data_IF_886044280820
#
_entry.id   IF_886044280820
#
_cell.length_a   1.000
_cell.length_b   1.000
_cell.length_c   1.000
_cell.angle_alpha   90.00
_cell.angle_beta   90.00
_cell.angle_gamma   90.00
#
_symmetry.space_group_name_H-M   'P 1'
#
loop_
_entity.id
_entity.type
_entity.pdbx_description
1 polymer ?
#
# COMPACT_ATOMS: atom_id res chain seq x y z
N UNK A 1 19.11 -5.20 -6.51
CA UNK A 1 20.42 -5.68 -6.58
C UNK A 1 20.98 -5.76 -8.03
N UNK A 2 20.41 -6.03 -8.93
CA UNK A 2 20.92 -5.84 -10.13
C UNK A 2 20.97 -4.30 -10.64
N UNK A 3 20.50 -3.44 -10.10
CA UNK A 3 21.19 -2.39 -10.71
C UNK A 3 22.38 -1.30 -9.89
N UNK A 4 22.63 -2.09 -8.71
CA UNK A 4 23.83 -2.06 -8.30
C UNK A 4 25.12 -2.78 -8.53
N UNK A 5 24.76 -4.08 -8.90
CA UNK A 5 25.87 -4.70 -9.41
C UNK A 5 25.91 -4.73 -10.95
N UNK A 6 25.23 -4.22 -11.81
CA UNK A 6 25.73 -3.50 -13.45
C UNK A 6 25.83 -1.94 -13.25
N UNK A 7 26.05 -1.31 -12.09
CA UNK A 7 26.56 0.39 -11.82
C UNK A 7 25.61 1.07 -12.55
N UNK A 8 24.57 0.65 -12.52
CA UNK A 8 23.33 1.42 -12.81
C UNK A 8 22.14 2.35 -11.78
N UNK A 9 22.54 1.75 -10.42
CA UNK A 9 22.03 2.50 -8.96
C UNK A 9 21.70 4.06 -9.06
N UNK A 10 20.55 3.99 -9.33
CA UNK A 10 19.78 5.58 -8.90
C UNK A 10 19.88 5.86 -7.62
N UNK A 11 20.09 6.54 -6.70
CA UNK A 11 19.82 7.36 -5.50
C UNK A 11 18.83 8.07 -5.36
N UNK A 12 17.86 7.81 -4.74
CA UNK A 12 16.39 8.89 -4.50
C UNK A 12 15.46 8.36 -3.69
N UNK A 13 14.34 8.71 -3.83
CA UNK A 13 12.97 7.97 -3.11
C UNK A 13 12.00 7.08 -3.87
N UNK A 14 11.94 6.51 -3.82
CA UNK A 14 11.00 4.95 -4.56
C UNK A 14 9.77 5.20 -3.61
N UNK A 15 8.71 5.35 -3.71
CA UNK A 15 7.59 5.47 -3.26
C UNK A 15 6.37 4.30 -3.72
N UNK A 16 7.07 3.24 -2.83
CA UNK A 16 6.11 1.87 -3.18
C UNK A 16 4.84 1.57 -2.33
N UNK A 17 3.61 2.30 -3.24
CA UNK A 17 2.12 1.98 -2.39
C UNK A 17 1.70 0.47 -3.50
N UNK A 18 0.39 0.19 -2.60
CA UNK A 18 -0.40 -0.76 -3.18
C UNK A 18 -0.59 -1.05 -4.51
N UNK A 19 0.01 -0.08 -5.71
CA UNK A 19 0.05 -0.15 -6.67
C UNK A 19 1.54 -0.39 -7.05
N UNK A 20 2.12 -0.54 -6.44
CA UNK A 20 3.73 -1.31 -6.84
C UNK A 20 3.91 -2.40 -5.86
N UNK A 21 2.76 -3.06 -5.03
CA UNK A 21 2.98 -4.51 -4.71
C UNK A 21 4.14 -3.69 -3.26
N UNK A 22 4.30 -2.53 -2.99
CA UNK A 22 4.87 -2.10 -2.15
C UNK A 22 4.71 -2.66 -0.37
N UNK A 23 3.52 -2.18 -0.28
CA UNK A 23 2.38 -2.92 0.87
C UNK A 23 1.16 -3.33 0.73
N UNK A 24 0.42 -4.05 1.24
CA UNK A 24 -0.88 -5.10 1.47
C UNK A 24 -1.25 -5.04 2.93
N UNK A 25 -2.26 -6.05 2.91
CA UNK A 25 -2.43 -6.23 3.74
C UNK A 25 -2.10 -8.17 4.71
N UNK A 26 -1.88 -7.89 5.66
CA UNK A 26 -1.14 -9.84 5.65
C UNK A 26 -2.41 -10.28 6.43
N UNK A 27 -2.78 -11.93 5.50
CA UNK A 27 -3.82 -12.79 6.15
C UNK A 27 -3.42 -13.84 6.54
N UNK A 28 -3.40 -14.54 8.03
CA UNK A 28 -2.49 -15.68 8.66
C UNK A 28 -3.92 -16.78 9.31
N UNK A 29 -3.40 -17.84 9.61
CA UNK A 29 -4.05 -18.53 10.77
C UNK A 29 -4.38 -17.78 11.63
N UNK A 30 -4.22 -16.84 12.04
CA UNK A 30 -4.26 -16.49 13.46
C UNK A 30 -5.81 -15.37 13.14
N UNK A 31 -5.02 -14.58 12.06
CA UNK A 31 -6.10 -13.78 11.99
C UNK A 31 -7.45 -13.96 10.73
N UNK A 32 -7.45 -14.91 9.97
CA UNK A 32 -8.03 -15.33 9.15
C UNK A 32 -9.87 -15.51 9.82
N UNK A 33 -10.24 -15.98 10.97
CA UNK A 33 -11.20 -16.08 11.33
C UNK A 33 -11.87 -14.76 12.68
N UNK A 34 -11.40 -13.79 12.46
CA UNK A 34 -11.73 -12.20 12.92
C UNK A 34 -11.98 -11.65 11.46
N UNK A 35 -11.86 -11.97 10.14
CA UNK A 35 -11.99 -11.79 9.08
C UNK A 35 -12.90 -11.83 8.55
N UNK A 36 -14.13 -11.34 8.58
CA UNK A 36 -15.48 -11.39 7.65
C UNK A 36 -15.22 -11.39 6.03
N UNK A 37 -16.45 -12.01 5.60
CA UNK A 37 -16.13 -11.71 3.80
C UNK A 37 -16.52 -10.41 3.04
N UNK A 38 -17.04 -10.26 4.26
CA UNK A 38 -17.80 -8.51 4.10
C UNK A 38 -16.65 -7.31 3.97
N UNK A 39 -15.66 -7.82 5.34
CA UNK A 39 -14.53 -7.15 5.36
C UNK A 39 -13.41 -6.75 4.47
N UNK A 40 -13.35 -8.24 3.97
CA UNK A 40 -12.28 -8.48 2.96
C UNK A 40 -13.06 -7.92 1.64
N UNK A 41 -13.76 -7.62 1.39
CA UNK A 41 -14.81 -7.18 -0.13
C UNK A 41 -14.33 -5.41 0.33
N UNK A 42 -14.98 -4.77 1.25
CA UNK A 42 -14.50 -3.87 1.32
C UNK A 42 -13.18 -3.34 1.55
N UNK A 43 -12.41 -3.96 1.77
CA UNK A 43 -10.89 -3.78 1.44
C UNK A 43 -10.30 -3.99 0.59
N UNK A 44 -10.82 -5.02 -0.63
CA UNK A 44 -10.55 -4.87 -1.86
C UNK A 44 -10.98 -4.15 -2.73
N UNK A 45 -12.29 -3.64 -2.28
CA UNK A 45 -12.91 -2.79 -2.93
C UNK A 45 -11.79 -1.42 -2.89
N UNK A 46 -11.37 -0.78 -1.39
CA UNK A 46 -10.61 0.36 -1.24
C UNK A 46 -9.30 -0.04 -1.55
N UNK A 47 -8.74 -1.26 -1.81
CA UNK A 47 -7.66 -0.88 -2.73
C UNK A 47 -7.36 -0.84 -4.10
N UNK A 48 -8.65 -1.37 -5.03
CA UNK A 48 -8.59 -0.84 -6.02
C UNK A 48 -9.08 0.57 -6.23
N UNK A 49 -9.71 1.56 -5.94
CA UNK A 49 -10.51 2.94 -5.62
C UNK A 49 -8.78 3.47 -5.56
N UNK A 50 -7.98 2.91 -4.29
CA UNK A 50 -6.88 3.59 -3.84
C UNK A 50 -5.62 3.76 -5.32
N UNK A 51 -5.81 2.65 -5.87
CA UNK A 51 -4.81 2.45 -7.30
C UNK A 51 -5.36 3.15 -8.27
N UNK A 52 -6.54 3.23 -8.40
CA UNK A 52 -7.44 4.13 -9.90
C UNK A 52 -7.06 5.68 -9.40
N UNK A 53 -7.18 6.03 -8.19
CA UNK A 53 -6.97 7.34 -7.65
C UNK A 53 -7.93 8.16 -7.42
N UNK A 54 -9.12 7.17 -7.17
CA UNK A 54 -10.86 7.57 -6.80
C UNK A 54 -10.43 7.53 -5.10
N UNK A 55 -9.84 7.06 -4.49
CA UNK A 55 -9.75 7.23 -2.74
C UNK A 55 -7.80 7.76 -2.93
N UNK A 56 -8.17 9.27 -2.43
CA UNK A 56 -6.63 9.64 -2.10
C UNK A 56 -6.23 9.47 -1.03
N UNK A 57 -5.42 9.13 -0.23
CA UNK A 57 -4.80 8.29 1.11
C UNK A 57 -4.12 9.76 1.99
N UNK A 58 -4.16 10.76 2.26
CA UNK A 58 -3.70 11.35 2.81
C UNK A 58 -2.37 11.24 3.16
N UNK A 59 -0.97 11.87 2.93
CA UNK A 59 0.19 11.74 2.99
C UNK A 59 0.67 12.44 4.84
N UNK A 60 0.28 11.91 6.06
CA UNK A 60 0.82 12.34 7.34
C UNK A 60 2.40 13.38 7.22
N UNK A 61 2.88 12.82 6.40
CA UNK A 61 4.29 13.48 6.25
C UNK A 61 4.10 14.79 5.34
N UNK A 62 3.45 15.13 4.85
CA UNK A 62 3.28 16.66 4.01
C UNK A 62 2.87 17.54 4.90
N UNK A 63 2.35 17.53 6.06
CA UNK A 63 1.37 18.76 7.23
C UNK A 63 1.86 17.90 8.68
N UNK A 64 2.05 16.78 8.65
CA UNK A 64 2.02 16.35 10.40
C UNK A 64 0.32 16.26 10.69
N UNK A 65 -1.16 16.34 9.63
CA UNK A 65 -1.87 16.05 10.45
C UNK A 65 -3.03 14.17 10.28
N UNK A 66 -3.71 14.29 10.72
CA UNK A 66 -4.79 13.45 10.22
C UNK A 66 -6.26 13.82 10.05
N UNK A 67 -6.42 14.50 8.95
CA UNK A 67 -8.12 15.10 8.74
C UNK A 67 -9.29 14.84 8.83
N UNK A 68 -8.85 12.90 8.98
CA UNK A 68 -9.81 12.63 7.94
C UNK A 68 -10.48 11.61 9.02
#
# INVERSE_FOLDING_TARGET
>A
FMDGKNGTFKGGVENLGLKEGGVDYAMDDNNKALVTDEMKAAVEKAKADIIAGTVQVHDYTADNKCPY
#
